data_IF_099957679646
#
_entry.id   IF_099957679646
#
_cell.length_a   1.000
_cell.length_b   1.000
_cell.length_c   1.000
_cell.angle_alpha   90.00
_cell.angle_beta   90.00
_cell.angle_gamma   90.00
#
_symmetry.space_group_name_H-M   'P 1'
#
loop_
_entity.id
_entity.type
_entity.pdbx_description
1 polymer ?
#
# COMPACT_ATOMS: atom_id res chain seq x y z
N UNK A 1 0.02 25.01 3.14
CA UNK A 1 -0.17 23.82 3.75
C UNK A 1 -1.22 22.67 3.11
N UNK A 2 -0.44 21.22 2.80
CA UNK A 2 -0.82 20.53 2.23
C UNK A 2 -2.27 19.89 2.98
N UNK A 3 -3.27 19.64 2.48
CA UNK A 3 -4.66 19.44 2.94
C UNK A 3 -4.60 17.28 3.23
N UNK A 4 -5.00 17.05 3.78
CA UNK A 4 -5.22 16.00 4.06
C UNK A 4 -6.38 15.21 2.97
N UNK A 5 -5.82 14.34 2.48
CA UNK A 5 -6.15 13.54 0.81
C UNK A 5 -6.03 12.41 0.96
N UNK A 6 -6.88 11.74 0.92
CA UNK A 6 -6.69 10.07 0.32
C UNK A 6 -5.73 9.97 -0.38
N UNK A 7 -4.73 8.98 0.00
CA UNK A 7 -3.47 8.54 -0.48
C UNK A 7 -3.73 6.69 -0.97
N UNK A 8 -3.32 6.37 -1.89
CA UNK A 8 -3.62 5.35 -2.52
C UNK A 8 -1.72 4.45 -2.22
N UNK A 9 -1.53 3.56 -1.77
CA UNK A 9 -0.40 2.48 -1.90
C UNK A 9 -0.38 1.56 -2.77
N UNK A 10 0.75 1.40 -3.85
CA UNK A 10 0.51 0.26 -4.88
C UNK A 10 1.07 -0.91 -4.26
N UNK A 11 0.71 -2.35 -3.80
CA UNK A 11 1.68 -3.25 -3.11
C UNK A 11 1.93 -4.38 -4.18
N UNK A 12 2.68 -4.90 -4.66
CA UNK A 12 2.84 -6.08 -5.40
C UNK A 12 3.47 -7.60 -4.53
N UNK A 13 2.41 -8.62 -4.57
CA UNK A 13 2.75 -9.93 -4.42
C UNK A 13 2.71 -11.07 -4.76
N UNK A 14 3.80 -11.94 -4.61
CA UNK A 14 3.85 -13.08 -5.75
C UNK A 14 2.64 -13.92 -5.21
N UNK A 15 1.88 -14.27 -4.16
CA UNK A 15 0.96 -15.44 -3.86
C UNK A 15 0.39 -14.80 -3.00
N UNK A 16 -1.11 -15.39 -3.06
CA UNK A 16 -2.20 -15.41 -2.33
C UNK A 16 -1.97 -15.11 -0.86
N UNK A 17 -1.10 -16.04 -0.28
CA UNK A 17 -0.88 -16.25 1.09
C UNK A 17 -0.01 -15.12 1.36
N UNK A 18 0.39 -14.52 0.94
CA UNK A 18 1.49 -13.27 1.00
C UNK A 18 0.09 -12.40 0.84
N UNK A 19 -0.49 -12.09 0.34
CA UNK A 19 -1.40 -10.76 -0.30
C UNK A 19 -2.50 -10.52 0.92
N UNK A 20 -2.94 -12.02 1.25
CA UNK A 20 -4.16 -11.70 2.36
C UNK A 20 -3.13 -11.61 3.69
N UNK A 21 -1.83 -12.03 4.12
CA UNK A 21 -1.38 -11.52 5.39
C UNK A 21 -0.83 -10.57 5.21
N UNK A 22 -0.42 -9.64 4.57
CA UNK A 22 -0.14 -8.46 4.18
C UNK A 22 -1.16 -7.26 4.23
N UNK A 23 -2.13 -7.43 3.69
CA UNK A 23 -3.59 -7.17 3.47
C UNK A 23 -4.09 -6.84 5.67
N UNK A 24 -3.54 -7.86 6.06
CA UNK A 24 -4.56 -7.44 7.14
C UNK A 24 -3.40 -6.92 8.43
N UNK A 25 -1.87 -7.05 7.98
CA UNK A 25 -1.23 -6.08 8.74
C UNK A 25 -1.27 -4.74 8.47
N UNK A 26 -1.63 -3.81 7.00
CA UNK A 26 -1.53 -2.59 6.17
C UNK A 26 -2.53 -2.48 7.02
N UNK A 27 -4.15 -3.10 7.08
CA UNK A 27 -5.56 -2.66 7.89
C UNK A 27 -4.81 -2.34 9.42
N UNK A 28 -3.88 -3.10 9.97
CA UNK A 28 -3.92 -2.93 11.52
C UNK A 28 -3.44 -1.77 11.50
N UNK A 29 -2.63 -1.19 10.31
CA UNK A 29 -1.79 0.11 10.63
C UNK A 29 -2.71 1.44 10.47
N UNK A 30 -3.86 0.47 10.07
CA UNK A 30 -5.18 2.32 9.76
C UNK A 30 -5.28 2.50 8.16
N UNK A 31 -5.06 1.60 7.55
CA UNK A 31 -5.32 1.46 6.00
C UNK A 31 -6.76 0.61 5.82
N UNK A 32 -7.18 1.26 4.49
CA UNK A 32 -8.44 0.19 3.69
C UNK A 32 -7.46 -0.33 2.75
N UNK A 33 -7.57 -1.71 2.55
CA UNK A 33 -6.88 -2.66 1.48
C UNK A 33 -7.79 -3.15 0.83
N UNK A 34 -7.47 -3.53 -0.36
CA UNK A 34 -8.54 -3.91 -1.85
C UNK A 34 -7.02 -4.83 -2.32
N UNK A 35 -7.36 -6.08 -2.42
CA UNK A 35 -7.06 -7.27 -2.47
C UNK A 35 -6.95 -7.63 -4.07
N UNK A 36 -6.56 -7.41 -5.73
CA UNK A 36 -6.92 -8.01 -7.16
C UNK A 36 -5.71 -9.01 -7.47
N UNK A 37 -6.29 -9.65 -8.31
CA UNK A 37 -5.39 -10.82 -8.60
C UNK A 37 -5.20 -10.23 -10.23
N UNK A 38 -4.02 -10.12 -10.27
CA UNK A 38 -3.48 -9.84 -11.70
C UNK A 38 -2.79 -11.27 -12.03
N UNK A 39 -3.68 -11.90 -13.62
CA UNK A 39 -3.98 -13.25 -14.33
C UNK A 39 -2.81 -13.09 -14.67
N UNK A 40 -2.75 -11.82 -15.87
CA UNK A 40 -1.67 -11.73 -16.73
C UNK A 40 -0.12 -12.19 -15.65
N UNK A 41 0.01 -11.65 -14.83
CA UNK A 41 1.71 -11.57 -14.15
C UNK A 41 1.44 -13.06 -13.45
N UNK A 42 0.34 -13.74 -12.99
CA UNK A 42 0.47 -14.11 -12.09
C UNK A 42 0.70 -13.93 -10.81
N UNK A 43 0.37 -12.41 -10.37
CA UNK A 43 0.62 -11.37 -9.33
C UNK A 43 -0.17 -10.91 -8.42
N UNK A 44 -0.45 -10.07 -7.04
CA UNK A 44 -1.78 -9.73 -6.74
C UNK A 44 -0.70 -8.22 -6.24
N UNK A 45 -2.22 -7.48 -6.49
CA UNK A 45 -1.93 -6.08 -6.68
C UNK A 45 -3.00 -6.08 -5.05
N UNK A 46 -2.50 -5.02 -4.07
CA UNK A 46 -2.94 -4.87 -3.09
C UNK A 46 -2.90 -2.78 -3.22
N UNK A 47 -4.14 -2.63 -2.83
CA UNK A 47 -4.67 -1.13 -3.00
C UNK A 47 -4.32 -0.76 -1.56
N UNK A 48 -3.50 -0.09 -1.01
CA UNK A 48 -3.62 0.62 0.16
C UNK A 48 -4.10 1.97 0.18
N UNK A 49 -4.79 2.14 1.00
CA UNK A 49 -5.60 3.45 1.38
C UNK A 49 -5.48 4.15 2.21
N UNK A 50 -4.86 5.43 2.45
CA UNK A 50 -4.85 5.67 3.67
C UNK A 50 -5.39 7.92 3.62
N UNK A 51 -6.25 8.53 4.48
CA UNK A 51 -5.65 9.78 4.77
C UNK A 51 -4.81 10.80 5.19
N UNK A 52 -4.07 10.89 4.59
CA UNK A 52 -2.61 11.76 5.13
C UNK A 52 -2.47 13.22 4.81
N UNK A 53 -1.73 13.86 5.08
CA UNK A 53 -1.28 15.26 4.73
C UNK A 53 0.19 15.13 3.28
N UNK A 54 -0.43 15.41 2.02
CA UNK A 54 -0.24 15.00 1.07
C UNK A 54 1.22 16.16 1.30
N UNK A 55 2.14 15.97 1.90
CA UNK A 55 3.85 16.25 1.65
C UNK A 55 4.68 15.36 1.50
N UNK A 56 5.91 15.49 1.12
CA UNK A 56 6.79 14.35 0.83
C UNK A 56 7.14 14.04 1.76
N UNK A 57 7.64 14.14 3.27
CA UNK A 57 7.71 13.78 4.45
C UNK A 57 6.83 12.42 4.47
N UNK A 58 5.64 12.98 4.59
CA UNK A 58 4.64 11.96 5.25
C UNK A 58 4.33 10.99 4.17
N UNK A 59 4.60 10.78 2.77
CA UNK A 59 4.69 9.77 1.99
C UNK A 59 5.76 8.74 2.23
N UNK A 60 7.26 9.69 2.11
CA UNK A 60 8.24 8.67 2.39
C UNK A 60 8.23 8.09 3.83
N UNK A 61 7.81 8.61 4.79
CA UNK A 61 7.32 7.91 6.12
C UNK A 61 6.42 6.42 5.82
N UNK A 62 5.03 7.00 4.82
CA UNK A 62 4.25 6.07 4.73
C UNK A 62 4.78 4.83 4.01
N UNK A 63 5.81 5.15 2.94
CA UNK A 63 6.24 3.84 2.47
C UNK A 63 7.37 2.93 3.18
N UNK A 64 7.93 3.65 4.04
CA UNK A 64 9.19 3.20 5.10
C UNK A 64 8.56 2.21 6.23
N UNK A 65 7.07 2.47 6.82
CA UNK A 65 6.52 1.84 7.34
C UNK A 65 5.96 0.44 6.75
N UNK A 66 5.19 0.71 5.53
CA UNK A 66 4.92 -0.53 4.47
C UNK A 66 5.94 -1.26 4.27
N UNK A 67 7.72 -0.64 4.23
CA UNK A 67 8.40 -1.42 3.42
C UNK A 67 8.72 -2.50 5.07
N UNK A 68 9.11 -2.13 6.07
CA UNK A 68 9.18 -2.62 7.45
C UNK A 68 8.25 -3.81 7.76
N UNK A 69 6.55 -3.43 7.57
CA UNK A 69 5.43 -4.03 7.58
C UNK A 69 5.99 -5.27 6.99
N UNK A 70 6.16 -5.13 5.75
CA UNK A 70 5.60 -5.73 4.46
C UNK A 70 7.14 -6.92 4.34
N UNK A 71 8.54 -6.55 4.95
CA UNK A 71 9.32 -6.95 4.40
C UNK A 71 9.90 -8.53 4.39
N UNK A 72 8.88 -9.29 5.18
CA UNK A 72 8.89 -10.71 5.42
C UNK A 72 8.31 -11.49 4.27
N UNK A 73 7.49 -10.70 3.18
CA UNK A 73 6.82 -10.90 2.30
C UNK A 73 6.72 -11.05 1.09
N UNK A 74 8.07 -10.61 0.59
CA UNK A 74 8.45 -10.49 -0.72
C UNK A 74 7.35 -9.19 -1.59
N UNK A 75 7.52 -8.81 -0.72
CA UNK A 75 6.49 -7.28 -1.65
C UNK A 75 7.30 -6.32 -1.67
N UNK A 76 6.63 -6.04 -3.34
CA UNK A 76 7.34 -4.65 -3.69
C UNK A 76 6.33 -3.24 -3.51
N UNK A 77 6.81 -2.21 -2.96
CA UNK A 77 5.96 -0.76 -3.16
C UNK A 77 6.26 0.05 -4.55
N UNK A 78 4.83 -0.67 -5.43
CA UNK A 78 5.09 -0.27 -6.87
C UNK A 78 5.20 1.18 -7.18
N UNK A 79 4.28 1.91 -6.15
CA UNK A 79 4.12 3.55 -6.49
C UNK A 79 2.83 3.88 -5.52
N UNK A 80 2.23 5.64 -5.20
CA UNK A 80 1.27 5.89 -4.85
C UNK A 80 0.69 6.65 -5.57
N UNK A 81 -0.28 6.74 -5.77
CA UNK A 81 -1.35 7.83 -6.02
C UNK A 81 -2.01 9.04 -5.34
N UNK A 82 -2.59 10.23 -5.71
CA UNK A 82 -4.05 10.74 -4.95
C UNK A 82 -4.81 11.33 -5.77
N UNK A 83 -5.87 11.63 -6.02
CA UNK A 83 -6.45 12.41 -6.38
C UNK A 83 -6.65 13.84 -5.98
N UNK A 84 -6.01 14.64 -7.07
CA UNK A 84 -5.84 16.32 -6.99
C UNK A 84 -7.02 17.16 -7.58
N UNK A 85 -7.89 17.41 -6.61
CA UNK A 85 -9.43 18.20 -6.94
C UNK A 85 -8.19 19.96 -7.11
#
# INVERSE_FOLDING_TARGET
MSKPREVEFILLCPNRRSARKVAKLVELEGYEVDVDEDEEHEEFVLVCKKVIHLTHAEIVKHQHDLEEITARYEVKIDGWGAMVD
#
